data_IF_901175864805
#
_entry.id   IF_901175864805
#
_cell.length_a   1.000
_cell.length_b   1.000
_cell.length_c   1.000
_cell.angle_alpha   90.00
_cell.angle_beta   90.00
_cell.angle_gamma   90.00
#
_symmetry.space_group_name_H-M   'P 1'
#
loop_
_entity.id
_entity.type
_entity.pdbx_description
1 polymer ?
#
# COMPACT_ATOMS: atom_id res chain seq x y z
N UNK A 1 -33.50 27.17 -16.60
CA UNK A 1 -32.77 26.28 -15.94
C UNK A 1 -31.76 25.71 -16.54
N UNK A 2 -31.02 26.70 -16.75
CA UNK A 2 -29.68 26.45 -17.37
C UNK A 2 -28.78 24.86 -17.36
N UNK A 3 -28.87 23.75 -18.04
CA UNK A 3 -28.10 22.58 -17.68
C UNK A 3 -26.56 23.14 -17.23
N UNK A 4 -25.76 22.80 -16.21
CA UNK A 4 -24.70 23.16 -15.53
C UNK A 4 -23.86 22.05 -16.45
N UNK A 5 -23.53 22.06 -17.43
CA UNK A 5 -22.61 21.11 -18.31
C UNK A 5 -21.54 21.04 -17.15
N UNK A 6 -21.84 19.64 -16.73
CA UNK A 6 -20.69 18.92 -15.96
C UNK A 6 -19.21 19.11 -17.35
N UNK A 7 -18.11 19.58 -16.80
CA UNK A 7 -17.19 19.14 -17.92
C UNK A 7 -16.74 17.56 -17.88
N UNK A 8 -16.51 17.49 -18.89
CA UNK A 8 -16.43 15.77 -19.25
C UNK A 8 -15.00 15.19 -18.03
N UNK A 9 -15.89 14.89 -16.92
CA UNK A 9 -14.29 13.51 -16.51
C UNK A 9 -13.67 12.88 -17.47
N UNK A 10 -12.19 13.49 -17.23
CA UNK A 10 -11.30 12.95 -17.58
C UNK A 10 -10.85 11.47 -17.53
N UNK A 11 -10.81 10.54 -18.39
CA UNK A 11 -10.59 8.96 -18.68
C UNK A 11 -9.14 8.33 -17.34
N UNK A 12 -8.69 9.16 -17.05
CA UNK A 12 -7.83 8.71 -15.98
C UNK A 12 -8.41 9.30 -14.79
N UNK A 13 -9.54 10.15 -14.54
CA UNK A 13 -10.21 10.25 -13.01
C UNK A 13 -11.58 9.46 -12.73
N UNK A 14 -11.62 8.34 -13.95
CA UNK A 14 -12.70 7.49 -13.63
C UNK A 14 -11.96 5.94 -12.77
N UNK A 15 -12.60 5.35 -11.95
CA UNK A 15 -12.36 4.42 -11.89
C UNK A 15 -11.98 3.27 -12.84
N UNK A 16 -10.57 2.10 -12.42
CA UNK A 16 -10.60 0.91 -13.60
C UNK A 16 -11.04 0.57 -14.37
N UNK A 17 -12.07 -0.33 -13.64
CA UNK A 17 -13.42 -1.06 -14.13
C UNK A 17 -14.19 -0.06 -14.94
N UNK A 18 -14.11 1.07 -14.86
CA UNK A 18 -15.17 2.02 -15.89
C UNK A 18 -13.90 3.06 -17.56
N UNK A 19 -12.84 2.74 -17.13
CA UNK A 19 -11.44 3.17 -18.03
C UNK A 19 -11.46 2.52 -18.79
N UNK A 20 -11.71 0.58 -18.03
CA UNK A 20 -11.67 -0.38 -18.91
C UNK A 20 -13.04 -0.43 -19.66
N UNK A 21 -13.98 -0.38 -19.53
CA UNK A 21 -15.44 -0.49 -20.16
C UNK A 21 -15.04 0.83 -21.43
N UNK A 22 -15.30 2.19 -21.05
CA UNK A 22 -14.87 2.87 -22.24
C UNK A 22 -13.98 2.67 -23.24
N UNK A 23 -12.71 1.83 -22.72
CA UNK A 23 -11.80 1.79 -24.04
C UNK A 23 -12.56 0.45 -25.05
N UNK A 24 -13.39 -0.37 -24.03
CA UNK A 24 -13.75 -1.67 -24.34
C UNK A 24 -15.18 -1.13 -25.70
N UNK A 25 -16.06 0.24 -25.14
CA UNK A 25 -17.06 0.55 -25.97
C UNK A 25 -16.20 1.70 -27.32
N UNK A 26 -15.17 2.01 -27.28
CA UNK A 26 -14.59 2.93 -28.17
C UNK A 26 -15.02 4.28 -27.85
N UNK A 27 -15.42 4.59 -26.20
CA UNK A 27 -15.12 6.12 -25.66
C UNK A 27 -14.29 6.86 -25.57
N UNK A 28 -12.91 6.25 -25.78
CA UNK A 28 -11.43 6.22 -25.64
C UNK A 28 -10.83 5.27 -26.18
N UNK A 29 -9.62 5.67 -26.82
CA UNK A 29 -8.34 4.22 -27.18
C UNK A 29 -7.68 3.93 -25.86
N UNK A 30 -7.12 2.51 -26.07
CA UNK A 30 -6.29 2.53 -24.90
C UNK A 30 -4.90 3.45 -25.28
N UNK A 31 -4.77 3.59 -26.63
CA UNK A 31 -3.12 4.56 -26.78
C UNK A 31 -3.54 5.86 -26.04
N UNK A 32 -4.72 6.06 -26.35
CA UNK A 32 -4.93 7.79 -25.74
C UNK A 32 -4.95 7.89 -24.49
N UNK A 33 -5.69 6.69 -23.43
CA UNK A 33 -5.41 6.60 -22.09
C UNK A 33 -3.87 6.71 -20.99
N UNK A 34 -2.82 5.93 -21.97
CA UNK A 34 -1.32 5.41 -22.00
C UNK A 34 -1.03 6.61 -22.07
N UNK A 35 -1.01 7.13 -23.39
CA UNK A 35 -0.16 8.52 -23.48
C UNK A 35 -0.76 9.66 -22.74
N UNK A 36 -1.76 10.14 -21.77
CA UNK A 36 -2.20 10.49 -21.12
C UNK A 36 -1.71 10.25 -19.52
N UNK A 37 -1.59 8.74 -18.95
CA UNK A 37 -0.80 8.50 -18.15
C UNK A 37 1.13 8.69 -18.03
N UNK A 38 1.35 8.41 -19.29
CA UNK A 38 2.88 8.64 -19.61
C UNK A 38 3.24 10.44 -19.05
N UNK A 39 2.11 10.98 -20.15
CA UNK A 39 2.45 12.41 -19.80
C UNK A 39 2.10 12.94 -18.31
N UNK A 40 1.13 12.93 -17.22
CA UNK A 40 0.93 12.66 -16.56
C UNK A 40 2.33 12.67 -15.46
N UNK A 41 3.03 11.34 -15.53
CA UNK A 41 3.72 10.71 -15.37
C UNK A 41 5.34 11.51 -15.32
N UNK A 42 5.60 11.89 -16.26
CA UNK A 42 6.89 12.60 -16.47
C UNK A 42 6.51 14.26 -15.62
N UNK A 43 5.57 14.87 -15.56
CA UNK A 43 5.14 16.26 -15.09
C UNK A 43 5.48 15.83 -13.25
N UNK A 44 4.57 14.84 -12.88
CA UNK A 44 4.68 14.62 -11.29
C UNK A 44 6.05 14.27 -11.10
N UNK A 45 7.11 13.11 -12.14
CA UNK A 45 8.29 13.29 -11.84
C UNK A 45 9.19 14.37 -11.55
N UNK A 46 9.16 15.43 -12.32
CA UNK A 46 9.91 16.74 -12.30
C UNK A 46 9.66 17.41 -11.18
N UNK A 47 8.63 17.10 -10.17
CA UNK A 47 8.12 17.69 -8.94
C UNK A 47 8.42 16.95 -7.33
N UNK A 48 7.98 15.38 -8.49
CA UNK A 48 8.14 15.10 -6.80
C UNK A 48 8.88 13.51 -6.40
N UNK A 49 9.59 13.02 -7.85
CA UNK A 49 10.59 12.18 -7.96
C UNK A 49 10.06 10.74 -8.13
N UNK A 50 8.84 10.15 -8.52
CA UNK A 50 8.19 8.73 -7.94
C UNK A 50 8.26 7.95 -8.80
N UNK A 51 9.25 7.77 -9.64
CA UNK A 51 9.10 7.13 -10.87
C UNK A 51 10.74 6.49 -11.01
N UNK A 52 11.12 5.40 -11.08
CA UNK A 52 12.71 5.20 -11.69
C UNK A 52 12.94 4.34 -13.04
N UNK A 53 11.93 4.27 -13.44
CA UNK A 53 11.66 4.08 -14.70
C UNK A 53 10.43 4.14 -15.63
N UNK A 54 10.38 4.96 -16.72
CA UNK A 54 9.04 4.92 -17.51
C UNK A 54 9.11 4.11 -18.63
N UNK A 55 8.23 3.36 -19.11
CA UNK A 55 7.91 2.00 -20.18
C UNK A 55 7.38 2.97 -21.54
N UNK A 56 7.74 4.46 -22.26
CA UNK A 56 7.14 4.88 -22.69
C UNK A 56 6.56 3.75 -23.89
N UNK A 57 7.40 3.28 -24.62
CA UNK A 57 7.57 2.75 -26.02
C UNK A 57 6.85 1.27 -25.94
N UNK A 58 7.13 0.57 -24.70
CA UNK A 58 6.53 -0.84 -24.34
C UNK A 58 4.86 -0.61 -24.03
N UNK A 59 4.86 0.36 -23.28
CA UNK A 59 3.05 0.66 -22.71
C UNK A 59 1.96 1.25 -24.07
N UNK A 60 2.85 2.11 -24.84
CA UNK A 60 2.15 2.69 -25.77
C UNK A 60 2.31 1.23 -27.34
N UNK A 61 3.06 0.61 -27.41
CA UNK A 61 2.84 -0.58 -27.89
C UNK A 61 1.92 -1.36 -27.48
N UNK A 62 2.23 -1.97 -26.22
CA UNK A 62 0.58 -2.89 -25.59
C UNK A 62 -0.29 -2.22 -25.88
N UNK A 63 -1.04 -0.74 -25.97
CA UNK A 63 -1.82 -0.11 -25.80
C UNK A 63 -2.38 -0.25 -27.44
N UNK A 64 -1.79 0.11 -28.35
CA UNK A 64 -1.71 -0.26 -29.86
C UNK A 64 -2.54 -1.72 -30.00
N UNK A 65 -1.67 -2.60 -29.87
CA UNK A 65 -2.24 -3.86 -29.24
C UNK A 65 -3.60 -4.24 -28.93
N UNK A 66 -4.07 -3.71 -27.90
CA UNK A 66 -5.59 -3.24 -27.52
C UNK A 66 -6.11 -3.18 -28.16
N UNK A 67 -6.48 -1.91 -28.55
CA UNK A 67 -6.95 -1.00 -29.66
C UNK A 67 -6.89 -1.84 -31.16
N UNK A 68 -6.11 -2.80 -31.32
CA UNK A 68 -7.01 -3.32 -32.50
C UNK A 68 -7.13 -4.87 -32.31
N UNK A 69 -7.02 -5.47 -31.03
CA UNK A 69 -7.60 -6.40 -30.55
C UNK A 69 -9.15 -6.47 -30.61
N UNK A 70 -9.45 -4.81 -29.94
CA UNK A 70 -10.73 -4.31 -30.15
C UNK A 70 -11.71 -4.34 -31.10
N UNK A 71 -10.72 -3.81 -32.28
CA UNK A 71 -10.79 -3.78 -33.65
C UNK A 71 -11.56 -5.31 -34.46
N UNK A 72 -10.32 -6.14 -33.88
CA UNK A 72 -10.78 -7.00 -34.53
C UNK A 72 -12.28 -8.16 -34.04
N UNK A 73 -12.90 -7.41 -32.84
CA UNK A 73 -13.91 -8.47 -32.01
C UNK A 73 -13.11 -9.33 -31.40
N UNK A 74 -12.21 -9.62 -31.11
CA UNK A 74 -11.62 -10.44 -30.22
C UNK A 74 -12.19 -10.53 -28.52
N UNK A 75 -11.86 -11.34 -27.47
CA UNK A 75 -12.32 -11.40 -26.10
C UNK A 75 -11.56 -11.03 -25.72
N UNK A 76 -11.66 -9.75 -24.83
CA UNK A 76 -11.01 -8.80 -24.29
C UNK A 76 -11.19 -9.15 -22.88
N UNK A 77 -9.74 -8.76 -21.68
CA UNK A 77 -9.62 -9.21 -20.20
C UNK A 77 -10.57 -8.06 -19.63
N UNK A 78 -10.75 -8.12 -18.49
CA UNK A 78 -11.72 -7.27 -17.69
C UNK A 78 -10.66 -5.62 -17.27
N UNK A 79 -9.64 -5.74 -17.05
CA UNK A 79 -8.83 -4.42 -16.80
C UNK A 79 -8.30 -4.01 -18.36
N UNK A 80 -8.97 -3.99 -19.28
CA UNK A 80 -8.13 -3.83 -20.62
C UNK A 80 -7.87 -2.66 -20.41
N UNK A 81 -5.92 -2.51 -21.19
CA UNK A 81 -5.82 -0.88 -21.04
C UNK A 81 -5.66 0.08 -20.40
N UNK A 82 -6.07 -0.70 -19.28
CA UNK A 82 -6.27 0.62 -18.04
C UNK A 82 -4.26 0.77 -17.66
N UNK A 83 -3.81 1.46 -17.12
CA UNK A 83 -2.48 1.86 -17.08
C UNK A 83 -2.26 1.22 -15.45
N UNK A 84 -1.55 0.81 -15.21
CA UNK A 84 -0.55 0.51 -13.65
C UNK A 84 0.55 0.86 -13.69
N UNK A 85 1.03 0.97 -11.81
CA UNK A 85 2.72 1.32 -12.12
C UNK A 85 2.82 0.25 -10.66
N UNK A 86 4.62 0.00 -10.91
CA UNK A 86 4.66 -1.12 -9.99
C UNK A 86 5.79 -0.55 -9.15
N UNK A 87 5.92 -1.42 -7.76
CA UNK A 87 7.52 -0.66 -7.06
C UNK A 87 8.41 -1.54 -7.90
N UNK A 88 9.63 -0.44 -8.00
CA UNK A 88 11.29 -0.70 -7.89
C UNK A 88 11.80 -1.88 -6.51
N UNK A 89 11.24 -2.95 -5.90
CA UNK A 89 11.11 -4.16 -5.35
C UNK A 89 10.54 -4.73 -5.97
N UNK A 90 9.62 -5.17 -7.32
CA UNK A 90 8.94 -6.17 -7.81
C UNK A 90 9.80 -6.34 -9.72
N UNK A 91 10.60 -7.43 -9.61
CA UNK A 91 11.17 -8.07 -10.85
C UNK A 91 10.20 -8.24 -11.82
N UNK A 92 10.52 -6.74 -12.88
CA UNK A 92 10.04 -7.11 -14.19
C UNK A 92 10.77 -7.77 -15.54
N UNK A 93 10.50 -8.22 -16.47
CA UNK A 93 11.28 -9.09 -17.02
C UNK A 93 11.60 -7.49 -18.51
N UNK A 94 13.17 -7.64 -18.42
CA UNK A 94 13.26 -6.49 -19.46
C UNK A 94 13.76 -5.03 -18.87
N UNK A 95 12.89 -4.54 -17.47
CA UNK A 95 12.90 -3.27 -16.96
C UNK A 95 14.08 -3.43 -16.37
N UNK A 96 14.59 -2.39 -15.67
CA UNK A 96 15.77 -2.13 -14.34
C UNK A 96 15.24 -2.41 -13.15
N UNK A 97 15.75 -2.88 -12.24
CA UNK A 97 15.18 -3.44 -11.04
C UNK A 97 15.73 -3.37 -10.25
N UNK A 98 15.90 -2.11 -8.97
CA UNK A 98 17.07 -1.69 -8.23
C UNK A 98 16.68 -1.91 -6.42
N UNK A 99 15.55 -1.79 -6.77
CA UNK A 99 15.65 -2.06 -4.65
C UNK A 99 15.95 -1.09 -4.17
N UNK A 100 15.78 0.14 -4.82
CA UNK A 100 16.64 1.34 -4.11
C UNK A 100 17.97 1.62 -4.12
N UNK A 101 18.73 0.59 -4.39
CA UNK A 101 20.02 -0.01 -3.86
C UNK A 101 20.80 0.02 -5.22
N UNK A 102 22.07 0.21 -4.63
CA UNK A 102 23.31 0.15 -5.46
C UNK A 102 23.63 -0.55 -5.65
N UNK A 103 23.42 -2.20 -4.63
CA UNK A 103 24.14 -3.80 -4.30
C UNK A 103 23.70 -4.53 -5.26
N UNK A 104 22.72 -4.10 -6.36
CA UNK A 104 22.29 -4.88 -7.77
C UNK A 104 22.99 -4.36 -8.88
N UNK A 105 23.96 -3.68 -8.99
CA UNK A 105 23.99 -2.55 -10.30
C UNK A 105 22.61 -1.95 -10.85
N UNK A 106 23.24 -2.76 -12.33
CA UNK A 106 22.15 -2.39 -13.08
C UNK A 106 21.59 -3.65 -13.22
N UNK A 107 20.72 -4.43 -12.45
CA UNK A 107 19.74 -5.52 -12.61
C UNK A 107 18.25 -5.80 -13.65
N UNK A 108 18.77 -6.12 -14.51
CA UNK A 108 17.13 -6.42 -15.52
C UNK A 108 17.22 -8.16 -15.32
N UNK A 109 15.84 -8.13 -14.28
CA UNK A 109 15.40 -9.74 -14.67
C UNK A 109 15.12 -9.97 -15.54
N UNK A 110 15.12 -11.53 -15.87
CA UNK A 110 14.92 -12.39 -16.71
C UNK A 110 13.11 -12.47 -16.91
N UNK A 111 12.66 -12.36 -15.50
CA UNK A 111 11.72 -12.77 -16.13
C UNK A 111 10.58 -12.04 -15.17
N UNK A 112 9.18 -11.44 -15.07
CA UNK A 112 8.03 -11.02 -14.78
C UNK A 112 7.71 -11.41 -13.12
N UNK A 113 7.50 -10.91 -12.19
CA UNK A 113 7.08 -11.49 -11.17
C UNK A 113 5.43 -11.86 -10.99
N UNK A 114 5.11 -12.62 -10.65
CA UNK A 114 3.61 -13.75 -10.74
C UNK A 114 2.55 -12.44 -10.64
N UNK A 115 2.33 -11.42 -9.73
CA UNK A 115 1.28 -10.52 -9.26
C UNK A 115 1.10 -9.28 -10.32
N UNK A 116 2.65 -9.23 -11.25
CA UNK A 116 2.25 -8.41 -11.55
C UNK A 116 2.15 -9.12 -13.38
N UNK A 117 2.68 -10.34 -13.67
CA UNK A 117 2.06 -11.10 -14.83
C UNK A 117 0.35 -11.48 -14.94
N UNK A 118 0.03 -11.43 -13.59
CA UNK A 118 -1.49 -11.42 -13.38
C UNK A 118 -2.05 -10.31 -13.76
N UNK A 119 -1.30 -8.82 -13.47
CA UNK A 119 -2.20 -7.82 -13.63
C UNK A 119 -2.08 -7.86 -15.49
N UNK A 120 -1.33 -7.74 -15.78
CA UNK A 120 -0.55 -7.96 -17.91
C UNK A 120 -1.33 -8.74 -18.08
N UNK A 121 -2.16 -10.22 -17.71
CA UNK A 121 -2.61 -10.93 -18.09
C UNK A 121 -4.41 -10.74 -18.19
N UNK A 122 -4.83 -9.88 -17.17
CA UNK A 122 -6.37 -9.16 -17.01
C UNK A 122 -6.21 -7.74 -17.82
N UNK A 123 -5.53 -7.64 -18.79
CA UNK A 123 -5.22 -6.32 -19.97
C UNK A 123 -5.06 -5.25 -19.41
N UNK A 124 -4.21 -5.19 -17.96
CA UNK A 124 -4.02 -3.76 -17.53
C UNK A 124 -2.03 -3.94 -18.15
N UNK A 125 -1.93 -2.19 -18.19
CA UNK A 125 -1.01 -1.81 -18.92
C UNK A 125 0.21 -1.76 -18.13
N UNK A 126 1.26 -1.76 -17.96
CA UNK A 126 2.40 -1.47 -16.79
C UNK A 126 3.38 -0.16 -17.32
N UNK A 127 2.95 1.02 -17.14
CA UNK A 127 3.34 2.33 -17.80
C UNK A 127 4.87 2.68 -17.02
N UNK A 128 4.82 2.07 -15.34
CA UNK A 128 6.32 2.66 -14.94
C UNK A 128 6.76 1.99 -13.80
N UNK A 129 7.83 1.88 -13.15
CA UNK A 129 8.41 1.54 -12.16
C UNK A 129 8.50 2.82 -11.30
N UNK A 130 8.38 2.41 -10.24
CA UNK A 130 8.40 3.36 -9.30
C UNK A 130 9.07 3.42 -8.08
N UNK A 131 9.26 4.44 -7.54
CA UNK A 131 10.74 4.58 -6.16
C UNK A 131 10.11 3.91 -4.56
N UNK A 132 11.51 3.24 -4.46
CA UNK A 132 11.36 2.58 -3.10
C UNK A 132 12.42 3.13 -1.92
N UNK A 133 12.30 3.72 -0.95
CA UNK A 133 13.58 3.23 -0.15
C UNK A 133 14.10 2.06 -0.51
N UNK A 134 15.61 2.01 0.03
CA UNK A 134 16.53 0.99 0.09
C UNK A 134 16.18 -0.48 0.81
N UNK A 135 15.98 -1.55 0.02
CA UNK A 135 15.82 -2.86 0.03
C UNK A 135 13.88 -2.80 0.54
N UNK A 136 13.21 -1.41 0.55
CA UNK A 136 12.20 -1.15 1.15
C UNK A 136 11.80 -1.32 2.80
N UNK A 137 13.19 -0.80 3.32
CA UNK A 137 13.75 -0.57 4.51
C UNK A 137 12.55 0.24 5.49
N UNK A 138 12.01 1.63 5.11
CA UNK A 138 11.77 2.92 5.57
C UNK A 138 10.47 3.03 5.43
N UNK A 139 9.55 3.30 6.60
CA UNK A 139 8.81 4.43 6.09
C UNK A 139 8.75 5.70 5.25
N UNK A 140 10.04 5.69 5.07
CA UNK A 140 10.56 7.06 4.35
C UNK A 140 10.75 6.56 2.80
N UNK A 141 10.00 7.42 1.68
CA UNK A 141 10.47 6.88 0.38
C UNK A 141 11.73 7.70 0.04
N UNK A 142 13.18 7.12 0.59
CA UNK A 142 14.48 7.94 0.53
C UNK A 142 15.38 6.86 -0.01
N UNK A 143 16.00 7.14 -0.88
CA UNK A 143 17.14 5.96 -1.44
C UNK A 143 18.30 6.41 -1.94
N UNK A 144 19.19 5.43 -1.51
CA UNK A 144 20.77 6.37 -2.36
C UNK A 144 20.65 6.22 -3.66
N UNK A 145 19.74 5.06 -4.11
CA UNK A 145 19.87 5.38 -5.42
C UNK A 145 19.41 6.10 -6.27
N UNK A 146 18.05 6.72 -5.95
CA UNK A 146 17.05 7.62 -6.59
C UNK A 146 16.72 9.02 -6.05
N UNK A 147 17.26 9.03 -4.73
CA UNK A 147 16.90 10.15 -4.03
C UNK A 147 15.36 10.48 -3.09
N UNK A 148 14.78 11.34 -2.97
CA UNK A 148 13.87 12.09 -1.85
C UNK A 148 12.20 11.86 -2.84
N UNK A 149 11.66 10.85 -2.51
CA UNK A 149 10.36 11.12 -3.40
C UNK A 149 9.42 11.64 -2.49
N UNK A 150 8.86 12.86 -2.73
CA UNK A 150 7.72 13.85 -1.96
C UNK A 150 6.37 13.56 -1.93
N UNK A 151 5.76 14.26 -1.04
CA UNK A 151 4.33 13.98 -0.83
C UNK A 151 3.73 15.09 -1.56
N UNK A 152 2.42 14.63 -2.52
CA UNK A 152 1.62 15.44 -3.13
C UNK A 152 0.96 16.55 -2.96
N UNK A 153 0.84 16.39 -1.68
CA UNK A 153 0.13 17.21 -0.92
C UNK A 153 0.85 18.69 -0.33
N UNK A 154 2.23 18.39 -0.32
CA UNK A 154 3.13 18.90 0.49
C UNK A 154 4.96 18.40 -0.08
N UNK A 155 5.18 19.39 -1.06
CA UNK A 155 6.29 18.50 -1.19
C UNK A 155 7.87 18.84 -0.47
N UNK A 156 7.42 19.17 0.79
CA UNK A 156 8.44 19.49 1.84
C UNK A 156 8.27 18.35 2.49
N UNK A 157 7.03 17.59 2.36
CA UNK A 157 6.98 16.33 3.13
C UNK A 157 7.03 15.03 2.58
N UNK A 158 7.41 13.53 3.71
CA UNK A 158 7.33 12.50 3.19
C UNK A 158 6.18 12.28 2.58
N UNK A 159 6.58 11.01 1.40
CA UNK A 159 5.14 10.51 0.39
C UNK A 159 4.77 9.64 1.45
N UNK A 160 5.97 9.11 2.44
CA UNK A 160 5.38 7.81 3.09
C UNK A 160 6.08 6.91 2.44
N UNK A 161 6.15 5.05 3.59
CA UNK A 161 6.72 4.62 2.33
C UNK A 161 6.98 2.94 3.18
N UNK A 162 7.42 2.13 2.51
CA UNK A 162 8.38 1.83 1.37
C UNK A 162 7.47 1.97 0.00
N UNK A 163 6.34 1.88 0.15
CA UNK A 163 5.91 2.49 -1.58
C UNK A 163 5.07 3.42 -1.64
N UNK A 164 6.17 4.45 -1.50
CA UNK A 164 5.85 6.13 -1.49
C UNK A 164 5.62 6.61 -3.00
N UNK A 165 6.67 6.35 -3.96
CA UNK A 165 6.11 6.41 -5.57
C UNK A 165 5.15 5.67 -5.77
N UNK A 166 4.41 4.36 -5.45
CA UNK A 166 3.44 3.66 -5.81
C UNK A 166 1.90 5.04 -5.41
N UNK A 167 2.34 5.89 -4.11
CA UNK A 167 1.40 6.22 -3.53
C UNK A 167 1.30 7.46 -4.13
N UNK A 168 2.14 8.31 -4.69
CA UNK A 168 2.11 9.34 -5.53
C UNK A 168 1.97 9.23 -6.83
N UNK A 169 1.87 7.98 -7.66
CA UNK A 169 1.64 8.18 -8.88
C UNK A 169 0.50 8.08 -8.97
N UNK A 170 -0.39 7.43 -8.02
CA UNK A 170 -1.87 7.52 -7.64
C UNK A 170 -3.08 8.37 -7.06
N UNK A 171 -1.94 9.05 -6.13
CA UNK A 171 -2.80 10.33 -5.80
C UNK A 171 -2.81 11.36 -6.79
N UNK A 172 -1.77 11.55 -7.64
CA UNK A 172 -1.58 12.61 -8.20
C UNK A 172 -2.43 12.14 -9.89
N UNK A 173 -3.09 11.43 -9.57
CA UNK A 173 -4.07 11.01 -11.04
C UNK A 173 -3.21 10.08 -12.35
N UNK A 174 -1.76 10.12 -11.85
CA UNK A 174 -0.71 9.35 -13.20
C UNK A 174 -1.46 7.69 -13.16
N UNK A 175 -1.90 6.90 -12.30
CA UNK A 175 -2.47 5.36 -12.14
C UNK A 175 -3.96 5.76 -11.35
N UNK A 176 -4.80 4.58 -12.03
CA UNK A 176 -6.01 4.59 -10.88
C UNK A 176 -5.77 3.58 -9.64
N UNK A 177 -4.83 2.49 -9.71
CA UNK A 177 -3.69 1.79 -9.13
C UNK A 177 -2.29 1.39 -9.45
N UNK A 178 -1.42 0.89 -8.15
CA UNK A 178 -0.50 0.88 -8.39
C UNK A 178 -0.39 -0.03 -7.71
N UNK A 179 0.89 -1.48 -7.75
CA UNK A 179 1.49 -2.18 -7.42
C UNK A 179 2.17 -1.88 -6.05
N UNK A 180 2.52 -2.70 -4.77
CA UNK A 180 3.73 -2.14 -3.49
C UNK A 180 3.57 -3.49 -2.74
N UNK A 181 4.68 -3.29 -2.05
CA UNK A 181 4.80 -4.43 -0.61
C UNK A 181 4.53 -3.59 0.50
N UNK A 182 4.12 -4.72 1.55
CA UNK A 182 3.84 -4.24 2.59
C UNK A 182 4.42 -5.75 3.86
N UNK A 183 5.55 -5.12 4.56
CA UNK A 183 6.43 -5.81 5.36
C UNK A 183 6.12 -5.29 7.02
N UNK A 184 5.60 -4.16 7.04
CA UNK A 184 5.65 -3.36 8.26
C UNK A 184 4.59 -2.43 8.06
N UNK A 185 3.59 -2.32 6.95
CA UNK A 185 2.92 -0.88 6.69
C UNK A 185 3.14 -0.33 5.35
N UNK A 186 4.38 -1.09 4.45
CA UNK A 186 4.87 -0.44 3.48
C UNK A 186 3.55 0.03 2.41
N UNK A 187 2.39 -0.46 2.12
CA UNK A 187 1.10 -0.04 1.32
C UNK A 187 0.31 0.85 2.28
N UNK A 188 -0.05 0.41 3.47
CA UNK A 188 -0.55 1.62 4.08
C UNK A 188 -0.01 2.31 4.77
N UNK A 189 1.13 2.79 4.89
CA UNK A 189 1.44 4.46 5.49
C UNK A 189 1.74 5.26 4.51
N UNK A 190 2.10 4.74 3.03
CA UNK A 190 2.34 5.97 2.23
C UNK A 190 0.57 6.03 1.69
N UNK A 191 0.18 4.97 1.69
CA UNK A 191 -1.35 5.61 1.55
C UNK A 191 -2.08 6.57 2.19
N UNK A 192 -1.87 6.11 3.59
CA UNK A 192 -2.84 7.02 4.79
C UNK A 192 -1.81 8.43 4.68
N UNK A 193 -0.34 8.40 3.95
CA UNK A 193 0.07 9.84 4.18
C UNK A 193 -0.35 10.84 3.18
N UNK A 194 -0.36 10.04 1.83
CA UNK A 194 -0.25 10.71 0.39
C UNK A 194 -2.32 10.91 0.28
N UNK A 195 -3.25 9.84 1.10
CA UNK A 195 -4.18 10.35 1.27
C UNK A 195 -4.94 8.97 0.10
N UNK A 196 -4.57 8.18 -0.08
CA UNK A 196 -5.33 7.34 -1.24
C UNK A 196 -5.30 5.71 -0.04
N UNK A 197 -6.22 4.86 -1.01
CA UNK A 197 -6.57 3.96 0.05
C UNK A 197 -5.33 2.84 -0.51
N UNK A 198 -5.01 1.53 0.42
CA UNK A 198 -3.77 1.01 1.09
C UNK A 198 -4.28 -0.46 1.19
N UNK A 199 -4.71 -1.25 0.78
CA UNK A 199 -4.82 -2.54 1.74
C UNK A 199 -3.39 -3.67 1.86
N UNK A 200 -3.10 -3.90 2.86
CA UNK A 200 -2.31 -5.24 3.23
C UNK A 200 -3.28 -6.61 3.23
N UNK A 201 -3.34 -7.42 2.36
CA UNK A 201 -4.20 -8.60 1.98
C UNK A 201 -3.39 -9.54 2.89
N UNK A 202 -4.40 -10.52 3.25
CA UNK A 202 -3.74 -11.68 4.44
C UNK A 202 -2.95 -12.14 3.39
N UNK A 203 -1.86 -13.08 4.12
CA UNK A 203 -0.59 -14.08 3.82
C UNK A 203 -1.00 -14.88 2.76
N UNK A 204 -0.81 -14.98 1.49
CA UNK A 204 -0.92 -15.90 1.02
C UNK A 204 -1.78 -15.69 0.12
N UNK A 205 -2.62 -14.67 0.23
CA UNK A 205 -4.12 -14.49 -0.80
C UNK A 205 -3.38 -13.62 -2.09
N UNK A 206 -2.10 -12.76 -2.16
CA UNK A 206 -1.74 -12.72 -3.65
C UNK A 206 -0.12 -13.58 -3.37
N UNK A 207 0.44 -14.62 -3.77
CA UNK A 207 1.39 -15.08 -4.23
C UNK A 207 2.78 -14.37 -3.54
N UNK A 208 3.63 -14.50 -2.89
CA UNK A 208 4.78 -13.49 -2.61
C UNK A 208 5.82 -14.50 -3.80
N UNK A 209 6.47 -14.24 -4.39
CA UNK A 209 6.99 -15.04 -5.40
C UNK A 209 8.49 -14.17 -5.47
N UNK A 210 8.63 -13.08 -4.79
CA UNK A 210 9.90 -12.39 -5.49
C UNK A 210 10.78 -12.33 -4.02
N UNK A 211 10.91 -13.06 -2.83
CA UNK A 211 11.56 -13.12 -1.88
C UNK A 211 12.58 -14.50 -2.29
N UNK A 212 13.98 -14.27 -1.59
CA UNK A 212 14.35 -15.45 -1.58
C UNK A 212 14.15 -16.93 -0.97
N UNK A 213 12.92 -16.74 0.23
CA UNK A 213 12.09 -17.59 0.59
C UNK A 213 10.66 -17.97 0.48
N UNK A 214 10.58 -18.89 0.14
CA UNK A 214 8.92 -19.27 -0.23
C UNK A 214 8.15 -19.69 1.53
N UNK A 215 9.29 -19.25 2.67
CA UNK A 215 8.74 -19.79 3.92
C UNK A 215 8.29 -18.55 4.65
N UNK A 216 8.52 -17.09 4.24
CA UNK A 216 8.32 -15.69 4.50
C UNK A 216 6.60 -15.87 5.00
N UNK A 217 6.20 -15.19 6.41
CA UNK A 217 5.20 -15.18 7.00
C UNK A 217 4.90 -13.34 7.34
N UNK A 218 5.39 -11.95 6.54
CA UNK A 218 4.80 -10.82 6.92
C UNK A 218 4.88 -10.03 6.01
N UNK A 219 5.70 -10.47 4.61
CA UNK A 219 5.65 -10.08 3.44
C UNK A 219 4.20 -9.72 2.51
N UNK A 220 3.85 -9.11 2.25
CA UNK A 220 2.25 -9.11 1.09
C UNK A 220 2.68 -8.22 0.03
N UNK A 221 2.35 -8.73 -0.88
CA UNK A 221 1.90 -7.88 -1.99
C UNK A 221 0.68 -6.86 -1.63
N UNK A 222 0.36 -5.89 -2.22
CA UNK A 222 -1.11 -5.37 -1.69
C UNK A 222 -1.08 -4.05 -2.51
N UNK A 223 -2.76 -3.78 -2.77
CA UNK A 223 -3.04 -2.61 -3.91
C UNK A 223 -2.19 -1.11 -3.16
N UNK A 224 -2.23 -0.06 -3.96
CA UNK A 224 -1.99 1.36 -3.54
C UNK A 224 -2.97 1.71 -4.89
N UNK A 225 -4.53 2.58 -4.05
CA UNK A 225 -5.51 2.61 -5.54
C UNK A 225 -6.52 4.25 -4.85
N UNK A 226 -6.88 4.56 -5.74
CA UNK A 226 -7.51 6.15 -5.85
C UNK A 226 -9.21 5.95 -4.84
N UNK A 227 -9.53 4.31 -4.90
CA UNK A 227 -10.92 3.92 -4.71
C UNK A 227 -10.72 2.84 -4.03
N UNK A 228 -11.85 2.25 -3.41
CA UNK A 228 -11.61 1.02 -2.67
C UNK A 228 -12.28 -0.19 -4.02
N UNK A 229 -13.19 0.40 -4.85
CA UNK A 229 -13.37 -0.12 -6.02
C UNK A 229 -12.11 -0.20 -7.26
N UNK A 230 -10.91 0.47 -7.16
CA UNK A 230 -9.86 0.17 -7.76
C UNK A 230 -9.05 -0.68 -7.11
N UNK A 231 -8.87 -0.92 -5.64
CA UNK A 231 -8.16 -1.69 -5.14
C UNK A 231 -9.14 -2.93 -5.40
N UNK A 232 -10.32 -3.25 -5.34
CA UNK A 232 -11.15 -4.57 -5.37
C UNK A 232 -10.56 -4.83 -6.93
N UNK A 233 -10.33 -4.18 -7.60
CA UNK A 233 -9.86 -4.59 -9.40
C UNK A 233 -9.01 -5.40 -9.26
N UNK A 234 -7.74 -4.48 -8.54
CA UNK A 234 -6.20 -5.42 -8.62
C UNK A 234 -6.53 -5.91 -7.48
N UNK A 235 -6.83 -6.67 -6.44
CA UNK A 235 -7.27 -7.88 -5.64
C UNK A 235 -7.77 -8.82 -6.87
N UNK A 236 -8.96 -8.66 -7.84
CA UNK A 236 -9.32 -9.56 -8.16
C UNK A 236 -8.55 -10.21 -9.21
N UNK A 237 -8.08 -9.43 -9.95
CA UNK A 237 -6.65 -9.61 -11.28
C UNK A 237 -5.50 -10.71 -10.27
N UNK A 238 -5.04 -10.33 -8.92
CA UNK A 238 -4.04 -10.36 -8.46
C UNK A 238 -3.92 -12.05 -7.46
N UNK A 239 -4.86 -12.18 -6.61
CA UNK A 239 -5.29 -13.00 -5.93
C UNK A 239 -5.52 -14.53 -6.40
N UNK A 240 -5.09 -15.50 -5.35
CA UNK A 240 -5.62 -16.61 -5.95
C UNK A 240 -4.14 -17.88 -5.78
N UNK A 241 -4.64 -18.90 -5.35
CA UNK A 241 -3.76 -20.08 -4.93
C UNK A 241 -2.13 -20.12 -6.42
N UNK A 242 -0.98 -20.26 -6.09
CA UNK A 242 0.06 -20.68 -7.21
C UNK A 242 1.22 -21.22 -6.31
N UNK A 243 1.35 -22.47 -6.93
CA UNK A 243 2.54 -23.17 -6.27
C UNK A 243 3.79 -23.29 -6.30
N UNK A 244 3.98 -21.97 -7.00
CA UNK A 244 5.00 -21.15 -6.85
C UNK A 244 4.98 -20.74 -4.90
N UNK A 245 4.25 -20.63 -4.53
CA UNK A 245 4.35 -20.10 -2.99
C UNK A 245 3.63 -20.87 -2.46
N UNK A 246 4.35 -21.69 -1.24
CA UNK A 246 3.49 -22.66 -0.51
C UNK A 246 2.58 -22.18 0.44
N UNK A 247 2.67 -20.89 0.85
CA UNK A 247 1.53 -20.08 1.97
C UNK A 247 0.18 -19.60 1.20
N UNK A 248 0.46 -19.75 -0.59
CA UNK A 248 -0.98 -19.47 -1.11
C UNK A 248 -2.51 -19.62 -1.03
N UNK A 249 -3.36 -19.16 -0.79
CA UNK A 249 -4.73 -19.59 -0.14
C UNK A 249 -5.11 -20.30 -1.31
N UNK A 250 -5.75 -21.39 -0.96
CA UNK A 250 -6.22 -22.35 -1.88
C UNK A 250 -7.94 -21.75 -1.96
N UNK A 251 -8.31 -20.61 -1.46
CA UNK A 251 -9.78 -19.58 -1.68
C UNK A 251 -9.61 -18.69 -2.62
N UNK A 252 -10.50 -18.28 -3.57
CA UNK A 252 -10.88 -18.13 -4.32
C UNK A 252 -11.06 -16.56 -3.92
N UNK A 253 -10.84 -14.97 -4.61
CA UNK A 253 -10.99 -13.95 -4.29
C UNK A 253 -12.62 -13.09 -4.64
N UNK A 254 -13.76 -12.89 -4.44
CA UNK A 254 -14.62 -12.46 -4.85
C UNK A 254 -14.92 -10.96 -4.68
N UNK A 255 -14.96 -10.49 -5.88
CA UNK A 255 -15.02 -8.96 -6.30
C UNK A 255 -16.79 -8.56 -5.86
N UNK A 256 -17.54 -9.69 -6.33
CA UNK A 256 -18.62 -8.76 -5.76
C UNK A 256 -19.39 -8.79 -4.07
N UNK A 257 -18.71 -9.86 -3.46
CA UNK A 257 -18.52 -9.63 -2.21
C UNK A 257 -17.81 -8.42 -1.27
N UNK A 258 -16.94 -8.26 -2.22
CA UNK A 258 -15.93 -7.06 -1.47
C UNK A 258 -16.72 -6.12 -1.83
N UNK A 259 -17.64 -5.81 -2.93
CA UNK A 259 -18.48 -4.97 -3.54
C UNK A 259 -19.35 -4.29 -2.66
N UNK A 260 -20.41 -5.53 -1.84
CA UNK A 260 -21.49 -5.39 -0.68
C UNK A 260 -21.44 -4.47 0.14
N UNK A 261 -20.63 -3.92 0.46
CA UNK A 261 -20.90 -3.61 1.77
C UNK A 261 -21.96 -2.62 2.24
N UNK A 262 -21.97 -2.04 3.29
CA UNK A 262 -23.28 -1.29 4.79
C UNK A 262 -22.65 -0.94 5.61
N UNK A 263 -22.94 0.20 6.01
CA UNK A 263 -22.80 0.41 7.63
C UNK A 263 -23.37 -0.05 8.56
N UNK A 264 -25.04 0.04 7.79
CA UNK A 264 -25.99 0.26 9.21
C UNK A 264 -25.74 -1.20 9.70
N UNK A 265 -25.72 -0.91 11.28
CA UNK A 265 -25.81 -2.63 11.93
C UNK A 265 -24.38 -2.85 12.03
N UNK A 266 -23.11 -2.57 11.50
CA UNK A 266 -21.90 -3.12 11.25
C UNK A 266 -21.26 -2.23 12.86
N UNK A 267 -20.61 -3.45 13.41
CA UNK A 267 -19.82 -2.84 14.75
C UNK A 267 -18.36 -3.14 14.88
N UNK A 268 -17.93 -1.80 15.39
CA UNK A 268 -16.78 -1.39 14.99
C UNK A 268 -15.75 -1.41 16.25
N UNK A 269 -14.78 -2.38 16.89
CA UNK A 269 -13.91 -1.67 17.81
C UNK A 269 -13.15 -0.57 17.61
N UNK A 270 -13.18 0.56 18.40
CA UNK A 270 -12.13 1.65 18.00
C UNK A 270 -10.96 1.64 19.09
N UNK A 271 -9.86 1.72 18.80
CA UNK A 271 -8.63 1.45 19.41
C UNK A 271 -7.97 3.03 18.91
N UNK A 272 -7.37 4.15 19.62
CA UNK A 272 -6.61 5.02 19.20
C UNK A 272 -5.56 5.15 19.42
N UNK A 273 -4.95 3.93 20.31
CA UNK A 273 -3.41 4.40 20.26
C UNK A 273 -3.12 2.53 20.22
N UNK A 274 -3.45 1.68 20.54
CA UNK A 274 -3.46 0.36 20.48
C UNK A 274 -2.55 0.15 21.64
N UNK A 275 -3.05 0.88 23.06
CA UNK A 275 -2.35 0.54 23.84
C UNK A 275 -1.27 1.45 24.55
N UNK A 276 -0.13 1.60 23.10
CA UNK A 276 0.98 1.91 23.57
C UNK A 276 1.54 2.71 22.72
N UNK A 277 0.63 3.58 21.68
CA UNK A 277 1.43 4.37 20.98
C UNK A 277 0.90 6.32 21.12
N UNK A 278 1.59 7.17 20.95
CA UNK A 278 1.43 8.24 21.09
C UNK A 278 1.10 8.96 19.65
N UNK A 279 -0.45 9.27 19.96
CA UNK A 279 -1.03 9.61 18.65
C UNK A 279 -0.97 11.31 18.54
N UNK A 280 -0.80 12.13 18.04
CA UNK A 280 -0.73 13.41 17.73
C UNK A 280 -2.24 13.65 17.83
N UNK A 281 -2.20 14.62 18.63
CA UNK A 281 -3.87 15.65 19.07
C UNK A 281 -4.84 15.94 17.75
N UNK A 282 -4.01 16.42 16.34
CA UNK A 282 -5.02 16.98 15.32
C UNK A 282 -5.38 15.18 14.54
N UNK A 283 -4.68 14.11 14.40
CA UNK A 283 -5.17 12.79 14.10
C UNK A 283 -5.65 12.28 14.72
N UNK A 284 -5.86 12.57 16.40
CA UNK A 284 -7.08 12.06 17.33
C UNK A 284 -8.10 12.49 16.76
N UNK A 285 -8.37 13.65 16.67
CA UNK A 285 -9.43 14.36 16.10
C UNK A 285 -9.87 14.58 14.97
N UNK A 286 -9.27 13.69 13.91
CA UNK A 286 -9.90 13.21 12.54
C UNK A 286 -10.06 12.30 12.41
N UNK A 287 -9.98 11.37 13.07
CA UNK A 287 -10.42 9.55 13.93
C UNK A 287 -11.67 9.44 13.97
N UNK A 288 -11.92 10.52 14.97
CA UNK A 288 -12.92 10.58 16.33
C UNK A 288 -14.13 11.14 15.12
N UNK A 289 -13.67 11.79 14.71
CA UNK A 289 -14.90 12.89 13.66
C UNK A 289 -15.22 11.97 12.56
N UNK A 290 -13.92 10.75 12.18
CA UNK A 290 -14.60 10.24 11.09
C UNK A 290 -15.22 8.66 11.67
N UNK A 291 -15.08 8.66 12.78
CA UNK A 291 -15.86 7.40 13.80
C UNK A 291 -17.35 7.99 13.96
N UNK A 292 -17.61 9.42 14.12
CA UNK A 292 -19.11 10.05 14.47
C UNK A 292 -19.86 10.08 13.13
N UNK A 293 -19.15 9.78 12.34
CA UNK A 293 -19.47 9.72 10.66
C UNK A 293 -20.13 8.67 10.54
N UNK A 294 -19.38 7.55 11.23
CA UNK A 294 -19.78 6.35 10.86
C UNK A 294 -21.08 5.93 11.77
N UNK A 295 -21.04 6.38 12.99
CA UNK A 295 -22.26 6.59 13.97
C UNK A 295 -23.64 6.63 13.09
N UNK A 296 -23.26 8.12 12.36
CA UNK A 296 -24.19 9.18 11.98
C UNK A 296 -24.76 8.25 10.91
N UNK A 297 -23.97 7.28 10.11
CA UNK A 297 -24.14 6.37 9.25
C UNK A 297 -25.06 5.04 9.70
N UNK A 298 -25.19 4.86 10.71
CA UNK A 298 -25.82 3.82 11.45
C UNK A 298 -24.65 2.70 11.52
N UNK A 299 -23.47 2.92 11.90
CA UNK A 299 -22.39 1.89 12.29
C UNK A 299 -22.74 2.03 14.06
N UNK A 300 -22.20 0.78 14.67
CA UNK A 300 -21.72 0.94 16.45
C UNK A 300 -20.15 1.08 16.31
N UNK A 301 -20.09 1.97 16.86
CA UNK A 301 -18.62 2.21 17.35
C UNK A 301 -18.18 2.32 18.71
N UNK A 302 -17.59 1.42 19.01
CA UNK A 302 -17.54 1.11 20.63
C UNK A 302 -15.85 1.41 20.90
N UNK A 303 -15.19 1.97 22.09
CA UNK A 303 -14.06 2.43 22.72
C UNK A 303 -13.42 0.94 22.86
N UNK A 304 -12.78 0.39 22.60
CA UNK A 304 -11.94 -0.90 23.36
C UNK A 304 -10.28 -1.04 23.49
N UNK A 305 -9.89 -1.17 25.10
CA UNK A 305 -8.85 -1.34 25.01
C UNK A 305 -8.09 -2.64 24.49
N UNK A 306 -7.30 -3.24 23.60
CA UNK A 306 -6.17 -4.09 23.35
C UNK A 306 -5.28 -4.64 23.99
N UNK A 307 -4.91 -3.45 24.92
CA UNK A 307 -3.88 -3.40 26.16
C UNK A 307 -2.58 -4.26 25.37
N UNK A 308 -2.01 -3.92 24.15
CA UNK A 308 -0.81 -4.08 23.32
C UNK A 308 0.29 -2.92 24.42
N UNK A 309 1.70 -3.90 24.21
CA UNK A 309 2.66 -2.77 24.69
C UNK A 309 4.01 -2.49 23.83
N UNK A 310 4.57 -1.39 24.51
CA UNK A 310 6.13 -1.04 23.28
C UNK A 310 6.70 -2.61 23.01
N UNK A 311 6.45 -3.53 23.33
CA UNK A 311 7.22 -5.13 23.23
C UNK A 311 6.55 -5.88 21.34
N UNK A 312 5.33 -5.72 21.58
CA UNK A 312 5.16 -5.26 19.68
C UNK A 312 5.57 -4.92 18.59
N UNK A 313 5.85 -3.42 18.94
CA UNK A 313 6.64 -2.79 17.84
C UNK A 313 7.99 -3.33 17.57
N UNK A 314 8.80 -3.58 18.56
CA UNK A 314 9.99 -3.78 19.17
C UNK A 314 10.32 -5.89 18.97
N UNK A 315 9.44 -6.45 19.02
CA UNK A 315 9.55 -8.05 18.40
C UNK A 315 9.00 -7.62 16.95
N UNK A 316 8.50 -6.46 15.96
CA UNK A 316 8.85 -6.50 14.80
C UNK A 316 9.56 -6.20 14.43
N UNK A 317 10.27 -4.70 14.94
CA UNK A 317 11.43 -4.44 14.69
C UNK A 317 12.75 -5.49 14.48
N UNK A 318 13.27 -6.48 15.29
CA UNK A 318 14.09 -7.30 15.60
C UNK A 318 13.57 -8.69 14.84
N UNK A 319 12.22 -9.01 14.43
CA UNK A 319 12.19 -9.81 12.85
C UNK A 319 12.29 -9.02 11.69
N UNK A 320 12.34 -7.89 11.84
CA UNK A 320 12.84 -7.15 10.45
C UNK A 320 14.22 -6.89 10.20
N UNK A 321 15.18 -6.65 11.74
CA UNK A 321 16.67 -6.94 11.57
C UNK A 321 17.01 -7.96 11.24
N UNK A 322 17.00 -8.90 11.41
CA UNK A 322 16.91 -10.48 11.56
C UNK A 322 16.73 -10.92 9.67
N UNK A 323 15.69 -10.28 9.22
CA UNK A 323 14.93 -10.57 7.54
C UNK A 323 15.79 -9.82 6.90
N UNK A 324 16.02 -8.12 7.20
CA UNK A 324 17.91 -7.89 6.81
C UNK A 324 18.97 -8.13 6.60
N UNK A 325 19.28 -8.54 7.65
CA UNK A 325 20.73 -9.78 7.76
C UNK A 325 20.29 -10.82 6.95
N UNK A 326 19.50 -11.54 7.07
CA UNK A 326 18.83 -12.82 6.68
C UNK A 326 19.43 -12.74 4.84
N UNK A 327 18.81 -11.49 4.16
CA UNK A 327 18.54 -11.86 2.28
C UNK A 327 19.61 -10.59 1.89
N UNK A 328 20.38 -9.78 2.53
CA UNK A 328 21.23 -8.39 2.07
C UNK A 328 22.56 -8.26 2.86
N UNK A 329 22.63 -9.05 4.19
CA UNK A 329 23.38 -9.18 5.09
C UNK A 329 25.23 -9.20 4.06
N UNK A 330 25.18 -10.17 3.01
CA UNK A 330 26.33 -10.80 2.26
C UNK A 330 26.68 -9.60 1.65
N UNK A 331 25.81 -8.25 1.41
CA UNK A 331 26.28 -7.36 0.37
C UNK A 331 27.12 -6.54 1.34
N UNK A 332 26.73 -6.24 2.34
CA UNK A 332 27.50 -5.54 3.51
C UNK A 332 29.21 -5.35 3.20
N UNK A 333 30.25 -6.16 2.79
CA UNK A 333 31.14 -5.99 2.89
C UNK A 333 31.76 -5.25 1.55
N UNK A 334 31.36 -5.64 0.61
CA UNK A 334 31.45 -4.65 -0.37
C UNK A 334 30.40 -3.59 -0.92
N UNK A 335 29.66 -3.44 -0.38
CA UNK A 335 28.72 -1.86 -0.40
C UNK A 335 28.16 -0.79 1.20
N UNK A 336 28.91 -1.49 1.84
CA UNK A 336 28.78 -1.15 3.22
C UNK A 336 28.78 1.17 3.01
N UNK A 337 29.49 1.12 2.36
CA UNK A 337 29.51 2.71 1.97
C UNK A 337 28.66 3.30 1.18
N UNK A 338 27.91 2.69 0.26
CA UNK A 338 26.95 3.00 -1.05
C UNK A 338 25.66 2.89 -0.22
N UNK A 339 25.42 2.26 0.75
CA UNK A 339 24.04 1.85 1.32
C UNK A 339 23.51 2.82 2.23
N UNK A 340 22.48 2.71 2.67
CA UNK A 340 21.59 3.63 3.18
C UNK A 340 22.11 3.28 4.74
N UNK A 341 22.66 4.09 5.94
CA UNK A 341 23.28 4.01 7.19
C UNK A 341 22.27 3.34 8.11
N UNK A 342 20.81 3.29 7.74
CA UNK A 342 19.54 2.66 8.56
C UNK A 342 20.22 1.26 8.03
N UNK A 343 19.68 1.03 6.79
CA UNK A 343 20.06 -0.93 6.36
C UNK A 343 20.96 -0.97 6.88
N UNK A 344 22.38 -0.59 6.93
CA UNK A 344 23.67 -0.93 7.94
C UNK A 344 23.34 -1.17 8.81
N UNK A 345 22.79 -0.59 9.97
CA UNK A 345 22.80 -1.06 11.63
C UNK A 345 21.42 -1.79 11.53
N UNK A 346 20.67 -2.07 10.28
CA UNK A 346 19.19 -2.98 10.56
C UNK A 346 20.14 -4.18 10.43
N UNK A 347 20.99 -4.45 9.59
CA UNK A 347 21.86 -5.49 9.15
C UNK A 347 22.76 -6.20 10.44
N UNK A 348 23.14 -5.13 10.88
CA UNK A 348 24.63 -5.49 12.18
C UNK A 348 23.39 -5.90 13.34
N UNK A 349 22.66 -5.19 13.27
CA UNK A 349 21.76 -5.75 14.50
C UNK A 349 21.07 -6.63 14.48
N UNK A 350 20.82 -7.12 13.76
CA UNK A 350 20.45 -8.60 12.75
C UNK A 350 20.99 -9.99 12.97
N UNK A 351 22.75 -8.96 12.43
CA UNK A 351 23.36 -10.08 12.76
C UNK A 351 23.77 -10.90 14.41
N UNK A 352 23.74 -9.61 15.02
CA UNK A 352 24.06 -9.86 16.52
C UNK A 352 23.21 -10.85 17.13
N UNK A 353 21.72 -10.93 16.80
CA UNK A 353 20.53 -11.72 17.19
C UNK A 353 20.37 -12.91 17.31
N UNK A 354 20.44 -13.34 18.61
CA UNK A 354 20.19 -14.83 19.10
C UNK A 354 19.44 -15.71 18.07
N UNK A 355 19.31 -17.14 17.77
CA UNK A 355 18.21 -17.75 17.31
C UNK A 355 16.91 -17.71 18.31
N UNK A 356 17.31 -17.89 19.68
CA UNK A 356 16.39 -18.11 20.55
C UNK A 356 15.50 -16.60 20.97
N UNK A 357 16.67 -15.42 20.81
CA UNK A 357 15.73 -14.04 21.10
C UNK A 357 14.52 -13.76 19.65
N UNK A 358 15.41 -14.98 18.43
CA UNK A 358 14.29 -14.30 17.37
C UNK A 358 13.02 -15.37 17.71
N UNK A 359 13.08 -16.78 17.93
CA UNK A 359 12.03 -17.77 17.91
C UNK A 359 11.07 -17.53 19.12
N UNK A 360 11.69 -16.68 19.90
CA UNK A 360 10.91 -15.82 21.46
C UNK A 360 9.73 -14.63 20.82
N UNK A 361 9.63 -14.27 19.38
CA UNK A 361 9.02 -13.20 19.00
C UNK A 361 7.29 -14.07 19.04
N UNK A 362 7.63 -15.56 18.40
CA UNK A 362 6.51 -16.07 18.12
C UNK A 362 5.80 -16.68 19.23
N UNK A 363 6.08 -16.09 20.57
CA UNK A 363 5.30 -16.06 22.03
C UNK A 363 4.49 -15.15 22.10
N UNK A 364 5.09 -13.61 21.78
CA UNK A 364 4.58 -12.77 21.32
C UNK A 364 3.39 -12.39 20.57
N UNK A 365 3.54 -13.30 19.29
CA UNK A 365 2.85 -13.24 18.41
C UNK A 365 1.22 -14.01 19.22
N UNK A 366 1.68 -14.84 19.90
CA UNK A 366 0.76 -15.89 20.03
C UNK A 366 0.12 -15.16 21.39
N UNK A 367 0.16 -14.46 22.04
CA UNK A 367 -0.30 -13.22 22.70
C UNK A 367 -1.22 -12.54 21.97
N UNK A 368 -0.74 -11.86 21.11
CA UNK A 368 -1.11 -10.40 20.33
C UNK A 368 -2.51 -11.27 19.85
N UNK A 369 -2.45 -12.80 19.14
CA UNK A 369 -3.24 -13.13 18.21
C UNK A 369 -4.93 -13.79 19.26
N UNK A 370 -4.36 -13.83 20.53
CA UNK A 370 -5.50 -14.01 21.59
C UNK A 370 -5.97 -12.61 21.72
N UNK A 371 -5.44 -11.61 22.07
CA UNK A 371 -6.19 -10.50 22.54
C UNK A 371 -6.96 -9.79 21.33
N UNK A 372 -6.19 -9.64 20.14
CA UNK A 372 -7.25 -9.29 18.62
C UNK A 372 -8.31 -10.25 18.57
N UNK A 373 -8.62 -11.53 18.42
CA UNK A 373 -9.45 -12.74 18.52
C UNK A 373 -10.46 -12.59 19.16
N UNK A 374 -10.31 -12.43 20.06
CA UNK A 374 -10.83 -11.81 21.61
C UNK A 374 -12.29 -10.28 21.17
N UNK A 375 -11.35 -9.66 20.45
CA UNK A 375 -12.21 -8.28 20.15
C UNK A 375 -12.75 -8.69 19.01
N UNK A 376 -12.04 -9.59 17.85
CA UNK A 376 -12.65 -9.44 16.48
C UNK A 376 -14.18 -10.84 16.37
N UNK A 377 -14.19 -11.38 17.63
CA UNK A 377 -15.45 -12.07 18.21
C UNK A 377 -16.55 -11.41 18.41
N UNK A 378 -16.39 -9.99 18.51
CA UNK A 378 -17.73 -9.57 18.96
C UNK A 378 -17.31 -8.20 17.96
N UNK A 379 -17.03 -7.97 17.54
CA UNK A 379 -16.89 -6.93 16.45
C UNK A 379 -16.83 -7.57 14.94
N UNK A 380 -17.28 -6.83 13.85
CA UNK A 380 -16.96 -6.53 12.45
C UNK A 380 -15.22 -6.57 12.26
N UNK A 381 -14.87 -5.70 12.55
CA UNK A 381 -13.38 -5.24 12.58
C UNK A 381 -13.14 -4.07 13.55
N UNK A 382 -11.61 -4.15 13.99
CA UNK A 382 -11.13 -3.20 14.82
C UNK A 382 -10.92 -2.14 13.84
N UNK A 383 -10.86 -0.69 14.22
CA UNK A 383 -10.25 0.60 13.82
C UNK A 383 -9.35 1.54 14.30
N UNK A 384 -8.47 1.68 14.06
CA UNK A 384 -7.20 2.44 14.78
C UNK A 384 -6.68 3.32 13.42
N UNK A 385 -6.28 4.46 14.15
CA UNK A 385 -5.36 5.47 12.95
C UNK A 385 -4.37 4.76 12.69
N UNK A 386 -3.92 5.21 11.12
CA UNK A 386 -2.78 4.27 10.44
C UNK A 386 -1.75 4.57 10.81
N UNK A 387 -1.52 6.06 10.79
CA UNK A 387 -0.57 6.73 11.32
C UNK A 387 -0.88 7.32 12.29
N UNK A 388 0.40 7.53 13.19
CA UNK A 388 -0.07 8.51 15.02
C UNK A 388 0.30 10.03 14.29
N UNK A 389 0.77 10.35 13.65
CA UNK A 389 1.20 11.48 12.61
C UNK A 389 0.78 11.97 11.76
N UNK A 390 0.55 12.79 11.21
CA UNK A 390 0.62 13.56 9.66
C UNK A 390 1.72 13.59 9.04
N UNK A 391 2.07 13.75 7.76
CA UNK A 391 3.11 13.43 6.69
C UNK A 391 4.25 14.16 7.38
N UNK A 392 5.39 13.60 8.22
CA UNK A 392 6.88 14.46 8.19
C UNK A 392 7.50 14.76 7.59
N UNK A 393 8.41 16.05 7.59
CA UNK A 393 9.28 16.26 6.61
C UNK A 393 9.93 15.18 5.67
N UNK A 394 10.04 15.15 4.56
CA UNK A 394 10.75 15.24 3.77
C UNK A 394 12.08 14.52 3.46
N UNK A 395 13.49 15.37 4.83
CA UNK A 395 14.27 14.82 4.78
C UNK A 395 14.19 14.35 6.28
N UNK A 396 13.20 13.69 7.25
CA UNK A 396 13.06 13.12 8.20
C UNK A 396 13.65 11.71 7.96
N UNK A 397 13.87 10.71 8.90
CA UNK A 397 13.76 9.11 9.19
C UNK A 397 12.81 8.55 9.99
N UNK A 398 13.24 7.43 10.50
CA UNK A 398 12.71 6.50 11.36
C UNK A 398 13.17 6.57 12.34
N UNK A 399 14.48 6.73 12.65
CA UNK A 399 14.61 7.09 14.10
C UNK A 399 14.16 8.70 14.81
N UNK A 400 13.68 9.43 13.81
CA UNK A 400 13.28 10.69 14.73
C UNK A 400 11.84 10.35 15.53
N UNK A 401 11.49 8.90 14.75
CA UNK A 401 10.02 8.67 15.58
C UNK A 401 10.11 7.18 15.85
N UNK A 402 11.27 7.57 16.93
CA UNK A 402 11.26 5.96 17.70
C UNK A 402 11.90 6.32 19.36
N UNK A 403 11.36 7.12 20.00
CA UNK A 403 11.62 7.59 21.12
C UNK A 403 10.13 7.28 21.92
N UNK A 404 10.40 7.38 23.21
CA UNK A 404 9.71 7.32 23.98
C UNK A 404 9.12 8.52 24.82
N UNK A 405 7.65 8.75 24.92
CA UNK A 405 7.08 9.67 25.70
C UNK A 405 7.30 9.85 26.72
N UNK A 406 7.00 10.75 27.84
CA UNK A 406 7.31 11.37 28.89
C UNK A 406 5.80 9.94 29.90
N UNK A 407 4.99 9.84 29.03
CA UNK A 407 4.09 8.44 29.99
C UNK A 407 4.62 7.18 29.23
N UNK A 408 5.47 7.04 28.95
CA UNK A 408 5.95 5.74 28.69
C UNK A 408 5.26 5.44 26.93
N UNK A 409 4.85 6.01 26.08
CA UNK A 409 3.98 5.66 24.69
C UNK A 409 5.51 6.12 23.91
N UNK A 410 5.02 4.98 22.73
CA UNK A 410 6.20 5.20 21.62
C UNK A 410 5.34 6.44 21.11
N UNK A 411 6.70 7.29 20.64
CA UNK A 411 6.63 8.33 19.74
C UNK A 411 6.96 8.14 18.46
N UNK A 412 5.97 7.11 17.83
CA UNK A 412 5.97 6.03 16.52
C UNK A 412 5.28 7.10 15.15
N UNK A 413 5.76 6.75 13.51
CA UNK A 413 5.07 7.27 13.03
C UNK A 413 3.70 6.38 12.67
N UNK A 414 4.19 5.20 12.40
CA UNK A 414 2.82 4.91 12.00
C UNK A 414 2.47 3.40 13.09
N UNK A 415 1.17 2.98 13.16
CA UNK A 415 0.79 1.79 13.57
C UNK A 415 0.17 0.30 13.24
N UNK A 416 1.08 0.40 12.13
CA UNK A 416 0.64 -0.72 10.84
C UNK A 416 1.63 -2.01 11.23
N UNK A 417 2.65 -2.34 11.90
CA UNK A 417 3.59 -3.58 12.40
C UNK A 417 2.99 -4.15 12.71
N UNK A 418 2.05 -4.05 13.86
CA UNK A 418 1.50 -4.89 14.64
C UNK A 418 0.54 -5.93 13.80
N UNK A 419 -0.18 -5.44 13.17
CA UNK A 419 -0.75 -6.42 11.60
C UNK A 419 0.03 -7.30 10.78
N UNK A 420 1.24 -6.92 10.34
CA UNK A 420 2.35 -7.38 9.86
C UNK A 420 2.72 -8.99 10.96
N UNK A 421 2.32 -8.99 12.29
CA UNK A 421 3.13 -9.54 13.20
C UNK A 421 1.89 -10.78 13.63
N UNK A 422 0.70 -10.25 12.80
CA UNK A 422 -0.68 -10.96 12.58
C UNK A 422 -1.36 -11.17 11.09
N UNK A 423 -0.38 -12.04 10.34
CA UNK A 423 -0.68 -11.83 8.79
C UNK A 423 -1.53 -12.36 8.13
N UNK A 424 -2.17 -13.01 8.66
CA UNK A 424 -3.57 -13.64 8.03
C UNK A 424 -4.58 -12.60 8.20
N UNK A 425 -4.71 -11.61 9.03
CA UNK A 425 -5.53 -10.48 9.08
C UNK A 425 -5.16 -9.45 8.23
N UNK A 426 -6.29 -9.16 7.02
CA UNK A 426 -6.32 -7.96 6.20
C UNK A 426 -6.15 -7.04 6.91
N UNK A 427 -5.86 -5.86 6.77
CA UNK A 427 -5.50 -4.31 6.89
C UNK A 427 -5.51 -3.53 5.78
N UNK A 428 -6.45 -2.35 5.67
CA UNK A 428 -6.99 -1.60 4.79
C UNK A 428 -6.96 -0.13 5.00
N UNK A 429 -5.91 0.78 4.74
CA UNK A 429 -5.94 2.15 5.23
C UNK A 429 -7.39 3.04 4.17
N UNK A 430 -8.10 3.43 4.76
CA UNK A 430 -8.50 4.53 4.02
C UNK A 430 -8.63 5.76 4.56
N UNK A 431 -8.37 6.93 3.70
CA UNK A 431 -8.97 8.41 3.79
C UNK A 431 -9.78 8.56 4.95
N UNK A 432 -9.32 9.37 5.79
CA UNK A 432 -10.65 9.56 7.11
C UNK A 432 -10.80 11.06 7.27
N UNK A 433 -9.83 12.49 6.66
CA UNK A 433 -10.26 13.35 6.18
C UNK A 433 -8.95 13.82 6.36
N UNK A 434 -8.52 14.98 7.22
CA UNK A 434 -7.36 15.90 6.61
C UNK A 434 -6.98 16.61 8.21
N UNK A 435 -5.98 16.41 8.73
CA UNK A 435 -5.42 17.88 9.98
C UNK A 435 -4.33 18.26 9.17
N UNK A 436 -4.74 19.53 9.79
CA UNK A 436 -3.47 20.80 9.15
C UNK A 436 -3.21 20.47 7.86
N UNK A 437 -4.17 20.75 6.92
CA UNK A 437 -4.26 20.45 5.70
C UNK A 437 -3.25 18.94 4.74
N UNK A 438 -3.06 18.18 5.88
CA UNK A 438 -2.37 17.05 5.37
C UNK A 438 -3.19 15.86 5.34
N UNK A 439 -3.53 14.50 4.76
CA UNK A 439 -4.33 13.48 4.69
C UNK A 439 -4.03 12.80 6.30
N UNK A 440 -4.92 12.03 6.74
CA UNK A 440 -5.54 11.42 7.73
C UNK A 440 -5.55 10.02 7.31
N UNK A 441 -5.28 8.57 7.90
CA UNK A 441 -5.92 7.62 7.25
C UNK A 441 -6.36 6.61 8.64
N UNK A 442 -7.45 6.26 8.42
CA UNK A 442 -8.44 5.37 9.03
C UNK A 442 -7.79 3.72 8.65
N UNK A 443 -7.50 2.90 9.91
CA UNK A 443 -6.77 1.36 9.42
C UNK A 443 -8.16 0.63 9.89
N UNK A 444 -8.56 0.02 8.68
CA UNK A 444 -9.79 -1.35 9.21
C UNK A 444 -8.83 -2.62 9.15
N UNK A 445 -9.07 -3.26 10.00
CA UNK A 445 -8.27 -4.55 10.29
C UNK A 445 -9.42 -5.58 10.82
N UNK A 446 -9.50 -6.89 9.79
CA UNK A 446 -10.47 -7.85 9.69
C UNK A 446 -9.98 -8.79 10.42
N UNK A 447 -10.78 -9.84 10.42
CA UNK A 447 -10.46 -11.10 10.16
C UNK A 447 -9.62 -12.53 9.99
N UNK A 448 -9.29 -12.83 10.31
CA UNK A 448 -8.04 -13.73 9.52
C UNK A 448 -8.89 -14.41 7.85
N UNK A 449 -8.01 -14.08 6.92
CA UNK A 449 -8.62 -14.10 5.68
C UNK A 449 -9.57 -13.54 4.90
N UNK A 450 -10.19 -12.47 5.88
CA UNK A 450 -11.67 -11.55 5.63
C UNK A 450 -11.20 -10.62 4.10
N UNK A 451 -10.51 -10.70 3.93
CA UNK A 451 -10.21 -9.43 2.24
C UNK A 451 -11.34 -9.06 2.05
N UNK A 452 -12.37 -9.64 1.52
CA UNK A 452 -13.64 -9.62 1.05
C UNK A 452 -14.37 -8.70 2.07
N UNK A 453 -14.42 -8.88 2.94
CA UNK A 453 -15.20 -8.52 3.90
C UNK A 453 -14.77 -6.42 4.22
N UNK A 454 -12.97 -6.82 4.60
CA UNK A 454 -12.79 -5.64 4.56
C UNK A 454 -12.88 -4.77 3.54
N UNK A 455 -12.53 -5.34 2.19
CA UNK A 455 -12.75 -4.33 1.16
C UNK A 455 -14.45 -3.72 1.37
N UNK A 456 -15.27 -4.54 1.65
CA UNK A 456 -16.77 -4.42 1.63
C UNK A 456 -17.19 -3.20 3.07
N UNK A 457 -16.66 -3.15 3.92
CA UNK A 457 -16.46 -2.27 4.84
C UNK A 457 -15.88 -1.03 4.68
N UNK A 458 -14.51 -1.12 4.11
CA UNK A 458 -13.83 -0.14 3.10
C UNK A 458 -14.62 0.85 2.30
N UNK A 459 -15.52 0.13 1.28
CA UNK A 459 -15.98 1.05 0.37
C UNK A 459 -17.91 1.59 0.94
N UNK A 460 -18.27 0.63 1.65
CA UNK A 460 -19.25 2.07 2.59
C UNK A 460 -18.79 2.77 3.55
N UNK A 461 -17.38 2.98 4.05
CA UNK A 461 -16.73 4.06 4.93
C UNK A 461 -16.37 4.90 3.81
N UNK A 462 -15.97 4.60 2.51
CA UNK A 462 -15.53 5.27 2.07
C UNK A 462 -16.82 6.18 1.19
N UNK A 463 -18.02 5.79 0.94
CA UNK A 463 -19.33 6.27 0.86
C UNK A 463 -19.89 7.45 1.33
N UNK A 464 -19.54 7.26 2.90
CA UNK A 464 -19.44 8.12 4.35
C UNK A 464 -18.61 9.11 4.53
N UNK A 465 -17.48 8.85 3.82
CA UNK A 465 -16.23 9.44 4.49
C UNK A 465 -15.64 10.04 3.08
N UNK A 466 -16.14 9.95 1.75
CA UNK A 466 -15.23 10.43 0.56
C UNK A 466 -14.25 9.93 0.47
N UNK A 467 -13.76 9.90 -0.84
CA UNK A 467 -12.40 9.33 -1.40
C UNK A 467 -10.78 10.19 -0.74
N UNK A 468 -10.86 10.03 -0.06
CA UNK A 468 -9.51 11.27 0.60
C UNK A 468 -9.45 13.06 -0.24
N UNK A 469 -10.30 13.00 -0.94
CA UNK A 469 -10.03 14.02 -1.94
C UNK A 469 -8.75 13.98 -2.65
N UNK A 470 -7.91 15.33 -3.64
CA UNK A 470 -7.03 15.02 -4.44
C UNK A 470 -6.15 15.94 -3.83
N UNK A 471 -5.06 16.03 -3.79
CA UNK A 471 -3.93 16.60 -3.52
C UNK A 471 -4.06 17.96 -4.19
N UNK A 472 -3.86 19.29 -3.95
CA UNK A 472 -4.13 20.96 -4.21
C UNK A 472 -2.64 20.45 -5.48
N UNK A 473 -3.16 20.81 -6.89
CA UNK A 473 -2.26 21.40 -8.10
C UNK A 473 -2.25 19.83 -8.25
N UNK A 474 -2.61 18.88 -8.57
CA UNK A 474 -2.81 17.60 -8.97
C UNK A 474 -4.21 17.12 -9.77
N UNK A 475 -5.31 18.51 -10.27
CA UNK A 475 -6.56 18.70 -11.30
C UNK A 475 -6.08 18.82 -12.69
N UNK A 476 -6.59 17.60 -13.30
CA UNK A 476 -5.53 17.73 -14.88
C UNK A 476 -7.13 18.18 -15.17
#
# INVERSE_FOLDING_TARGET
MQSVSEDPIHPLDLPAMEIAAGIRTGRFSAEAVVCESLRRAKIVDGALNAFTLLREEAALAAARAVDLRIASGEDVPPLLGVPFAAKDLTPTAGDLTTLGSWTRGDWVPQETALCIRRLEAAGAILIAKTTTPEFAHSSFTASPRWGITRNPWDATRTSGGSSGGSAVAVATGVVPFAEGTDMGGSVRIPAALSGVVGLKPSLGRIPMTILPSVFDNISHFGPLARTIADATAFMAATSGPDDADIASLPLTFSAERAGAGALAGRRFALSLDLGYYGVEAPVRTAILAAADRLLAAGAVVEEVEIGWTRAVNDGWFDLWCVFMAAYFGETLPAYRERMDPIVVDLIERGQGMSAVAYKRVELLRTAMWRDLAAILARYDALLCPTCAVTAPPAEADDNDYAADLPDGRLAGLDMTCPFNLLPQCPALSVPAGLAGGMPVGLQIVGRRFADEAVLSLGGAIERTLGTGGRAPGWRW
#
